data_IF_049679319519
#
_entry.id   IF_049679319519
#
_cell.length_a   1.000
_cell.length_b   1.000
_cell.length_c   1.000
_cell.angle_alpha   90.00
_cell.angle_beta   90.00
_cell.angle_gamma   90.00
#
_symmetry.space_group_name_H-M   'P 1'
#
loop_
_entity.id
_entity.type
_entity.pdbx_description
1 polymer ?
#
# COMPACT_ATOMS: atom_id res chain seq x y z
N UNK A 1 -28.88 30.51 10.96
CA UNK A 1 -27.43 29.89 11.37
C UNK A 1 -26.94 29.15 12.16
N UNK A 2 -27.36 29.00 13.25
CA UNK A 2 -26.86 27.58 13.99
C UNK A 2 -27.86 26.32 13.90
N UNK A 3 -28.68 26.42 13.13
CA UNK A 3 -29.24 25.05 12.59
C UNK A 3 -28.94 24.16 11.75
N UNK A 4 -28.15 24.93 10.38
CA UNK A 4 -27.86 24.58 9.11
C UNK A 4 -25.89 24.41 9.74
N UNK A 5 -25.31 24.64 10.34
CA UNK A 5 -24.15 24.13 10.82
C UNK A 5 -24.22 23.08 12.05
N UNK A 6 -25.02 23.07 12.72
CA UNK A 6 -25.24 21.96 13.54
C UNK A 6 -25.46 20.61 12.70
N UNK A 7 -26.62 20.88 11.56
CA UNK A 7 -26.90 19.70 10.56
C UNK A 7 -25.90 19.74 9.45
N UNK A 8 -24.46 20.47 9.17
CA UNK A 8 -23.39 20.31 8.48
C UNK A 8 -22.82 19.13 9.09
N UNK A 9 -22.27 20.02 10.58
CA UNK A 9 -21.88 19.27 11.11
C UNK A 9 -21.96 17.69 11.87
N UNK A 10 -23.29 18.08 11.87
CA UNK A 10 -24.07 15.99 12.09
C UNK A 10 -23.51 15.31 11.02
N UNK A 11 -23.39 16.04 9.51
CA UNK A 11 -23.53 14.86 8.13
C UNK A 11 -22.28 14.62 8.15
N UNK A 12 -21.27 15.47 8.55
CA UNK A 12 -19.59 15.73 8.36
C UNK A 12 -19.00 14.81 9.79
N UNK A 13 -19.50 14.54 10.58
CA UNK A 13 -19.05 13.97 11.48
C UNK A 13 -18.65 15.24 12.79
N UNK A 14 -17.93 14.54 13.91
CA UNK A 14 -17.44 16.04 14.51
C UNK A 14 -15.88 16.08 14.32
N UNK A 15 -15.61 17.42 14.48
CA UNK A 15 -14.61 17.60 13.95
C UNK A 15 -13.10 16.84 13.90
N UNK A 16 -12.78 16.39 15.29
CA UNK A 16 -12.06 14.85 15.43
C UNK A 16 -12.19 13.63 15.10
N UNK A 17 -13.48 12.97 14.65
CA UNK A 17 -13.89 11.78 14.59
C UNK A 17 -13.23 11.38 13.02
N UNK A 18 -13.70 12.29 12.60
CA UNK A 18 -13.27 11.74 10.54
C UNK A 18 -12.19 12.74 10.02
N UNK A 19 -11.63 12.50 9.05
CA UNK A 19 -10.76 13.36 8.06
C UNK A 19 -11.82 14.04 7.31
N UNK A 20 -11.59 14.89 7.06
CA UNK A 20 -11.59 16.26 5.79
C UNK A 20 -11.01 17.35 5.46
N UNK A 21 -11.49 17.94 4.39
CA UNK A 21 -10.24 19.26 3.98
C UNK A 21 -11.90 20.56 4.49
N UNK A 22 -13.40 19.88 4.33
CA UNK A 22 -14.07 21.28 4.25
C UNK A 22 -13.82 22.07 6.11
N UNK A 23 -14.06 23.42 5.44
CA UNK A 23 -14.25 24.29 6.68
C UNK A 23 -15.87 24.32 7.16
N UNK A 24 -16.40 23.95 8.19
CA UNK A 24 -17.19 24.01 8.46
C UNK A 24 -18.24 25.21 8.05
N UNK A 25 -18.28 26.55 8.41
CA UNK A 25 -18.76 27.65 8.17
C UNK A 25 -18.69 27.63 6.95
N UNK A 26 -18.17 27.64 5.97
CA UNK A 26 -17.77 27.88 4.57
C UNK A 26 -19.18 26.96 4.09
N UNK A 27 -19.03 25.71 4.45
CA UNK A 27 -19.64 24.38 3.62
C UNK A 27 -21.15 25.08 4.04
N UNK A 28 -21.30 25.00 5.26
CA UNK A 28 -22.68 25.43 5.63
C UNK A 28 -23.46 27.02 4.41
N UNK A 29 -22.50 27.94 4.43
CA UNK A 29 -22.63 28.69 3.24
C UNK A 29 -23.15 28.49 1.99
N UNK A 30 -22.39 27.69 1.53
CA UNK A 30 -22.18 27.22 0.27
C UNK A 30 -24.04 26.12 0.23
N UNK A 31 -23.88 25.53 0.71
CA UNK A 31 -24.89 24.43 0.99
C UNK A 31 -26.73 25.10 0.79
N UNK A 32 -25.95 26.49 1.70
CA UNK A 32 -27.32 27.24 1.58
C UNK A 32 -27.73 28.24 0.59
N UNK A 33 -26.68 28.44 -0.55
CA UNK A 33 -26.32 29.75 -1.61
C UNK A 33 -26.93 28.67 -2.97
N UNK A 34 -25.77 27.06 -2.52
CA UNK A 34 -25.89 26.38 -3.93
C UNK A 34 -26.29 24.97 -3.86
N UNK A 35 -26.83 24.71 -5.02
CA UNK A 35 -26.90 22.79 -5.41
C UNK A 35 -25.73 22.10 -5.36
N UNK A 36 -25.22 21.52 -4.07
CA UNK A 36 -24.47 20.79 -3.80
C UNK A 36 -24.21 19.19 -4.75
N UNK A 37 -23.05 18.77 -5.30
CA UNK A 37 -23.20 17.86 -5.80
C UNK A 37 -22.33 16.44 -5.15
N UNK A 38 -22.59 15.25 -4.76
CA UNK A 38 -21.80 14.95 -3.93
C UNK A 38 -20.86 13.52 -5.18
N UNK A 39 -19.88 12.83 -4.86
CA UNK A 39 -19.50 11.48 -5.15
C UNK A 39 -18.75 10.74 -4.12
N UNK A 40 -18.92 9.41 -3.87
CA UNK A 40 -18.43 8.72 -3.56
C UNK A 40 -17.60 7.75 -3.83
N UNK A 41 -16.52 7.99 -3.65
CA UNK A 41 -15.41 7.43 -4.24
C UNK A 41 -15.32 5.78 -2.83
N UNK A 42 -14.97 5.01 -3.05
CA UNK A 42 -14.81 3.71 -2.57
C UNK A 42 -13.10 3.45 -2.75
N UNK A 43 -12.20 3.25 -1.82
CA UNK A 43 -11.14 2.64 -1.29
C UNK A 43 -9.84 3.85 -1.75
N UNK A 44 -10.60 4.97 -1.73
CA UNK A 44 -9.81 6.10 -1.30
C UNK A 44 -8.85 6.21 -0.45
N UNK A 45 -7.31 6.32 -0.25
CA UNK A 45 -7.16 6.46 1.16
C UNK A 45 -6.72 7.54 1.46
N UNK A 46 -6.65 8.13 2.82
CA UNK A 46 -6.50 9.52 2.75
C UNK A 46 -5.47 10.26 2.18
N UNK A 47 -4.32 9.42 1.81
CA UNK A 47 -3.27 10.79 0.99
C UNK A 47 -3.99 10.60 -0.34
N UNK A 48 -4.34 9.56 -1.17
CA UNK A 48 -4.91 10.03 -2.42
C UNK A 48 -6.27 11.05 -2.14
N UNK A 49 -7.04 11.33 -1.12
CA UNK A 49 -7.91 12.04 -0.84
C UNK A 49 -7.11 13.88 -0.75
N UNK A 50 -6.03 14.06 0.28
CA UNK A 50 -4.95 15.06 0.07
C UNK A 50 -4.72 15.37 -1.11
N UNK A 51 -3.97 14.13 -1.78
CA UNK A 51 -3.31 14.33 -3.51
C UNK A 51 -4.54 15.24 -4.13
N UNK A 52 -5.79 14.92 -4.05
CA UNK A 52 -6.69 15.49 -5.10
C UNK A 52 -7.15 16.65 -4.55
N UNK A 53 -7.20 16.90 -3.02
CA UNK A 53 -7.59 18.24 -2.89
C UNK A 53 -6.42 19.01 -3.18
N UNK A 54 -5.02 18.95 -2.63
CA UNK A 54 -4.47 19.68 -3.26
C UNK A 54 -4.40 20.64 -4.29
N UNK A 55 -4.62 19.45 -5.79
CA UNK A 55 -5.10 19.33 -7.05
C UNK A 55 -6.30 20.28 -7.57
N UNK A 56 -7.30 20.33 -6.45
CA UNK A 56 -9.19 21.04 -7.04
C UNK A 56 -8.89 21.98 -6.27
N UNK A 57 -8.66 22.87 -4.88
CA UNK A 57 -8.64 23.20 -3.70
C UNK A 57 -8.94 24.64 -4.73
N UNK A 58 -8.22 25.24 -5.79
CA UNK A 58 -8.32 26.41 -6.29
C UNK A 58 -9.75 26.47 -7.48
N UNK A 59 -10.38 25.14 -7.32
CA UNK A 59 -11.17 25.45 -8.45
C UNK A 59 -12.76 25.65 -7.63
N UNK A 60 -13.24 27.10 -8.50
CA UNK A 60 -14.29 27.07 -8.12
C UNK A 60 -15.72 26.39 -7.66
N UNK A 61 -15.52 25.34 -8.24
CA UNK A 61 -16.67 23.99 -8.45
C UNK A 61 -16.09 23.25 -7.05
N UNK A 62 -14.96 23.03 -6.74
CA UNK A 62 -14.70 22.00 -5.73
C UNK A 62 -14.85 22.52 -4.57
N UNK A 63 -15.85 21.74 -3.32
CA UNK A 63 -15.91 22.14 -1.92
C UNK A 63 -14.81 21.71 -1.30
N UNK A 64 -14.54 20.09 -1.23
CA UNK A 64 -13.67 19.24 -0.16
C UNK A 64 -14.04 18.24 -0.68
N UNK A 65 -13.31 17.29 0.32
CA UNK A 65 -13.19 15.61 0.78
C UNK A 65 -13.68 15.67 1.80
N UNK A 66 -14.41 14.72 2.52
CA UNK A 66 -14.94 14.05 3.80
C UNK A 66 -14.90 12.30 3.76
N UNK A 67 -14.21 11.99 5.09
CA UNK A 67 -13.75 10.35 5.04
C UNK A 67 -15.52 10.05 5.55
N UNK A 68 -15.79 8.93 4.33
CA UNK A 68 -17.24 8.44 5.30
C UNK A 68 -17.09 7.41 5.72
N UNK A 69 -18.12 6.77 6.90
CA UNK A 69 -17.49 5.98 7.85
C UNK A 69 -18.63 5.62 8.03
N UNK A 70 -18.92 4.06 7.54
CA UNK A 70 -19.91 3.10 7.89
C UNK A 70 -21.00 3.07 9.00
N UNK A 71 -20.34 3.29 10.41
CA UNK A 71 -20.57 3.65 11.81
C UNK A 71 -21.18 4.61 11.73
N UNK A 72 -21.20 5.79 11.69
CA UNK A 72 -21.71 6.67 11.90
C UNK A 72 -23.33 6.74 11.03
N UNK A 73 -24.59 6.84 11.30
CA UNK A 73 -25.79 6.65 11.42
C UNK A 73 -26.09 7.56 9.65
N UNK A 74 -25.45 8.84 9.92
CA UNK A 74 -25.78 9.71 9.30
C UNK A 74 -24.90 9.83 8.21
N UNK A 75 -23.67 8.96 8.00
CA UNK A 75 -22.58 8.74 6.71
C UNK A 75 -23.33 7.90 6.10
N UNK A 76 -23.89 6.69 6.25
CA UNK A 76 -24.38 5.61 6.13
C UNK A 76 -25.76 6.34 5.02
N UNK A 77 -26.71 6.69 5.83
CA UNK A 77 -28.21 7.51 4.78
C UNK A 77 -28.03 8.22 3.78
N UNK A 78 -26.91 9.35 4.21
CA UNK A 78 -26.30 10.37 3.08
C UNK A 78 -25.56 9.80 1.85
N UNK A 79 -24.53 8.96 2.35
CA UNK A 79 -23.36 8.67 1.52
C UNK A 79 -23.72 7.58 0.82
N UNK A 80 -23.69 6.69 1.56
CA UNK A 80 -23.97 4.81 1.60
C UNK A 80 -25.24 4.87 0.72
N UNK A 81 -26.49 5.26 1.28
CA UNK A 81 -27.51 4.77 1.23
C UNK A 81 -28.16 5.55 -0.45
N UNK A 82 -27.83 6.92 -0.20
CA UNK A 82 -28.70 7.62 -1.21
C UNK A 82 -27.64 7.88 -2.33
N UNK A 83 -26.55 7.92 -2.23
CA UNK A 83 -25.82 7.46 -3.47
C UNK A 83 -25.45 6.10 -4.33
N UNK A 84 -25.58 6.02 -5.14
CA UNK A 84 -25.83 4.25 -5.63
C UNK A 84 -24.31 4.79 -6.65
N UNK A 85 -24.43 2.99 -6.65
CA UNK A 85 -22.73 2.79 -7.13
C UNK A 85 -22.85 2.59 -8.73
N UNK A 86 -22.60 3.60 -9.69
CA UNK A 86 -22.44 4.01 -10.82
C UNK A 86 -21.57 3.01 -12.43
N UNK A 87 -19.93 3.07 -11.23
CA UNK A 87 -18.91 2.48 -12.13
C UNK A 87 -18.03 1.83 -11.36
N UNK A 88 -17.21 0.88 -11.41
CA UNK A 88 -16.10 0.57 -10.75
C UNK A 88 -14.61 0.95 -11.74
N UNK A 89 -13.39 1.60 -11.47
CA UNK A 89 -12.46 1.82 -12.30
C UNK A 89 -11.42 0.64 -11.37
N UNK A 90 -10.71 -0.40 -12.42
CA UNK A 90 -9.62 -0.66 -12.38
C UNK A 90 -8.24 -0.89 -13.19
N UNK A 91 -7.50 -0.94 -12.52
CA UNK A 91 -6.31 -0.72 -13.83
C UNK A 91 -6.77 0.50 -14.52
N UNK A 92 -6.58 0.06 -15.77
CA UNK A 92 -7.15 1.66 -16.76
C UNK A 92 -8.21 0.92 -17.27
N UNK A 93 -9.19 0.35 -16.71
CA UNK A 93 -10.19 -0.41 -17.59
C UNK A 93 -11.76 0.26 -16.22
N UNK A 94 -12.71 0.64 -17.19
CA UNK A 94 -13.69 1.13 -16.36
C UNK A 94 -15.06 0.15 -16.74
N UNK A 95 -15.56 -0.04 -15.34
CA UNK A 95 -16.71 -1.18 -15.38
C UNK A 95 -18.15 -0.43 -15.01
N UNK A 96 -18.90 -0.23 -16.21
CA UNK A 96 -20.55 0.45 -15.82
C UNK A 96 -21.46 -0.37 -15.82
N UNK A 97 -21.75 -0.19 -14.76
CA UNK A 97 -22.85 -1.44 -13.64
C UNK A 97 -24.33 -0.78 -14.40
N UNK A 98 -25.10 -2.44 -14.88
CA UNK A 98 -26.36 -2.33 -15.17
C UNK A 98 -26.94 -3.26 -14.06
N UNK A 99 -28.30 -3.60 -13.92
CA UNK A 99 -29.13 -4.82 -13.30
C UNK A 99 -29.25 -5.74 -14.75
N UNK A 100 -28.27 -7.01 -14.53
CA UNK A 100 -28.75 -7.91 -15.24
C UNK A 100 -29.55 -8.97 -15.29
N UNK A 101 -30.07 -8.40 -13.95
CA UNK A 101 -31.67 -9.63 -13.91
C UNK A 101 -32.79 -8.54 -14.53
N UNK A 102 -32.73 -7.46 -14.98
CA UNK A 102 -33.58 -6.90 -15.55
C UNK A 102 -33.46 -6.93 -17.53
N UNK A 103 -32.30 -7.29 -18.10
CA UNK A 103 -32.01 -7.52 -19.33
C UNK A 103 -32.83 -8.56 -20.10
N UNK A 104 -33.20 -9.29 -19.22
CA UNK A 104 -34.62 -9.97 -19.97
C UNK A 104 -35.96 -9.59 -20.25
N UNK A 105 -36.20 -8.52 -19.70
CA UNK A 105 -37.55 -7.46 -19.88
C UNK A 105 -37.05 -6.45 -20.48
N UNK A 106 -35.96 -5.60 -20.09
CA UNK A 106 -35.33 -4.21 -20.45
C UNK A 106 -34.02 -4.00 -20.34
N UNK A 107 -33.51 -3.51 -21.44
CA UNK A 107 -32.23 -3.02 -22.26
C UNK A 107 -31.84 -2.01 -20.94
N UNK A 108 -31.62 -1.86 -19.81
CA UNK A 108 -30.78 -0.97 -19.00
C UNK A 108 -29.91 -0.33 -19.06
N UNK A 109 -28.65 -0.38 -19.93
CA UNK A 109 -27.48 -0.35 -20.22
C UNK A 109 -27.70 1.04 -20.91
N UNK A 110 -26.67 2.19 -19.72
CA UNK A 110 -26.49 3.67 -20.30
C UNK A 110 -25.55 3.52 -22.10
N UNK A 111 -25.70 3.26 -22.71
CA UNK A 111 -24.98 3.52 -24.10
C UNK A 111 -24.59 4.67 -24.49
N UNK A 112 -25.00 6.08 -23.95
CA UNK A 112 -24.68 7.11 -23.51
C UNK A 112 -23.69 7.60 -22.82
N UNK A 113 -23.92 7.05 -21.68
CA UNK A 113 -22.50 6.84 -20.84
C UNK A 113 -21.60 5.53 -21.07
N UNK A 114 -21.74 4.61 -21.53
CA UNK A 114 -20.49 4.23 -21.81
C UNK A 114 -19.74 4.86 -23.20
N UNK A 115 -20.05 5.32 -24.10
CA UNK A 115 -19.94 5.73 -25.49
C UNK A 115 -19.39 7.43 -25.21
N UNK A 116 -19.35 8.21 -23.88
CA UNK A 116 -18.40 9.51 -23.27
C UNK A 116 -17.28 8.92 -22.93
N UNK A 117 -17.30 7.43 -22.03
CA UNK A 117 -16.29 6.85 -21.38
C UNK A 117 -15.16 6.35 -22.73
N UNK A 118 -16.02 6.17 -23.94
CA UNK A 118 -15.07 5.25 -24.75
C UNK A 118 -14.17 6.78 -25.72
N UNK A 119 -14.89 7.43 -25.54
CA UNK A 119 -14.66 8.69 -26.40
C UNK A 119 -13.60 9.19 -25.72
N UNK A 120 -13.64 9.59 -24.67
CA UNK A 120 -13.09 10.61 -23.18
C UNK A 120 -11.21 9.94 -23.50
N UNK A 121 -10.88 9.09 -23.71
CA UNK A 121 -9.54 8.66 -23.83
C UNK A 121 -8.81 8.30 -22.22
N UNK A 122 -9.49 8.58 -21.31
CA UNK A 122 -8.75 8.11 -19.76
C UNK A 122 -8.77 7.49 -19.36
N UNK A 123 -9.46 6.06 -20.37
CA UNK A 123 -9.03 4.08 -19.68
C UNK A 123 -8.80 3.75 -21.02
N UNK A 124 -8.39 3.13 -21.24
CA UNK A 124 -7.69 1.76 -22.31
C UNK A 124 -9.07 1.14 -22.88
N UNK A 125 -10.18 1.11 -22.02
CA UNK A 125 -11.33 -0.10 -22.04
C UNK A 125 -12.28 0.40 -21.37
N UNK A 126 -13.72 0.43 -22.18
CA UNK A 126 -14.90 0.41 -20.94
C UNK A 126 -15.71 -1.02 -21.16
N UNK A 127 -16.05 -1.49 -20.22
CA UNK A 127 -17.04 -3.08 -19.71
C UNK A 127 -18.33 -2.55 -19.30
N UNK A 128 -19.18 -3.20 -19.43
CA UNK A 128 -20.38 -4.00 -18.91
C UNK A 128 -20.04 -4.74 -17.43
N UNK A 129 -20.38 -4.60 -16.14
CA UNK A 129 -20.45 -5.29 -15.26
C UNK A 129 -22.10 -5.15 -14.59
N UNK A 130 -22.63 -6.54 -14.17
CA UNK A 130 -23.86 -6.58 -13.77
C UNK A 130 -23.67 -6.41 -11.92
N UNK A 131 -24.86 -5.59 -11.63
CA UNK A 131 -24.70 -5.29 -10.13
C UNK A 131 -25.04 -6.47 -9.33
N UNK A 132 -25.82 -7.30 -9.99
CA UNK A 132 -26.83 -8.28 -9.24
C UNK A 132 -27.76 -7.71 -8.06
N UNK A 133 -28.29 -7.80 -7.30
CA UNK A 133 -29.52 -7.17 -6.47
C UNK A 133 -28.63 -6.56 -5.32
N UNK A 134 -27.73 -6.26 -5.52
CA UNK A 134 -26.91 -5.13 -4.94
C UNK A 134 -27.34 -3.78 -4.85
N UNK A 135 -27.50 -2.92 -3.43
CA UNK A 135 -28.59 -1.61 -3.81
C UNK A 135 -30.32 -2.09 -4.01
N UNK A 136 -30.55 -2.95 -4.11
CA UNK A 136 -32.09 -3.41 -4.05
C UNK A 136 -32.58 -3.92 -3.44
N UNK A 137 -33.86 -3.18 -2.88
CA UNK A 137 -34.74 -4.31 -2.12
C UNK A 137 -34.40 -5.40 -1.68
N UNK A 138 -34.01 -6.26 -2.68
CA UNK A 138 -33.60 -7.62 -2.86
C UNK A 138 -31.84 -8.14 -1.62
N UNK A 139 -31.38 -6.98 -1.86
CA UNK A 139 -29.74 -6.84 -0.74
C UNK A 139 -30.42 -7.23 0.57
N UNK A 140 -29.97 -8.43 1.27
CA UNK A 140 -29.77 -8.00 2.66
C UNK A 140 -29.00 -7.66 3.65
N UNK A 141 -28.23 -7.45 2.11
CA UNK A 141 -26.32 -6.74 3.11
C UNK A 141 -26.34 -5.13 3.03
N UNK A 142 -28.16 -4.39 2.23
CA UNK A 142 -28.22 -3.02 2.52
C UNK A 142 -28.41 -2.45 3.78
N UNK A 143 -27.92 -2.99 4.73
CA UNK A 143 -28.60 -2.16 6.02
C UNK A 143 -27.29 -2.00 7.21
N UNK A 144 -27.54 -1.09 7.91
CA UNK A 144 -26.16 -0.47 8.69
C UNK A 144 -25.99 -1.44 9.66
N UNK A 145 -26.49 -2.69 10.09
CA UNK A 145 -26.01 -3.50 10.61
C UNK A 145 -24.58 -4.11 9.78
N UNK A 146 -24.60 -4.53 8.72
CA UNK A 146 -23.77 -4.52 8.05
C UNK A 146 -22.79 -3.83 7.70
N UNK A 147 -22.95 -2.32 7.38
CA UNK A 147 -22.17 -1.64 7.24
C UNK A 147 -21.52 -1.15 8.57
N UNK A 148 -22.10 -1.47 9.76
CA UNK A 148 -21.23 -1.44 11.00
C UNK A 148 -20.00 -2.32 10.91
N UNK A 149 -20.85 -3.37 10.72
CA UNK A 149 -19.49 -4.97 10.49
C UNK A 149 -18.24 -4.38 9.72
N UNK A 150 -18.73 -4.09 8.66
CA UNK A 150 -17.72 -3.84 7.68
C UNK A 150 -16.30 -2.64 8.29
N UNK A 151 -17.07 -1.72 8.83
CA UNK A 151 -16.18 -0.31 9.23
C UNK A 151 -15.54 -1.32 10.51
N UNK A 152 -16.26 -1.93 11.14
CA UNK A 152 -14.93 -2.69 12.53
C UNK A 152 -14.21 -3.73 12.18
N UNK A 153 -14.78 -4.27 10.92
CA UNK A 153 -13.11 -5.33 10.36
C UNK A 153 -12.67 -4.28 9.56
N UNK A 154 -12.86 -3.11 9.30
CA UNK A 154 -12.04 -2.42 8.78
C UNK A 154 -10.81 -2.65 9.28
N UNK A 155 -11.23 -1.49 10.54
CA UNK A 155 -10.30 -0.93 11.62
C UNK A 155 -9.57 -2.14 12.15
N UNK A 156 -9.90 -3.16 12.22
CA UNK A 156 -9.34 -4.37 13.38
C UNK A 156 -8.07 -4.81 12.24
N UNK A 157 -8.66 -5.24 11.04
CA UNK A 157 -7.88 -5.60 9.95
C UNK A 157 -6.68 -4.14 10.29
N UNK A 158 -6.87 -3.05 9.88
CA UNK A 158 -5.64 -1.79 9.90
C UNK A 158 -5.12 -1.68 10.69
N UNK A 159 -5.56 -2.56 12.28
CA UNK A 159 -5.09 -2.24 13.18
C UNK A 159 -3.94 -3.47 13.50
N UNK A 160 -4.33 -4.37 13.45
CA UNK A 160 -3.34 -5.77 13.05
C UNK A 160 -2.75 -5.67 12.03
N UNK A 161 -2.53 -5.36 10.77
CA UNK A 161 -1.55 -4.93 9.76
C UNK A 161 -0.58 -4.07 10.45
N UNK A 162 -1.31 -2.72 10.65
CA UNK A 162 0.24 -1.88 11.45
C UNK A 162 0.59 -2.24 12.53
N UNK A 163 0.14 -3.12 13.00
CA UNK A 163 1.43 -3.46 14.22
C UNK A 163 1.97 -4.41 13.99
N UNK A 164 1.56 -5.16 12.95
CA UNK A 164 2.71 -5.95 12.03
C UNK A 164 3.93 -5.49 11.69
N UNK A 165 3.48 -4.90 10.47
CA UNK A 165 4.59 -3.93 9.90
C UNK A 165 5.36 -3.40 10.17
N UNK A 166 5.04 -2.18 11.52
CA UNK A 166 5.30 -1.54 12.20
C UNK A 166 6.75 -2.50 13.04
N UNK A 167 6.08 -3.62 13.84
CA UNK A 167 7.36 -4.49 14.61
C UNK A 167 7.99 -4.84 13.64
N UNK A 168 7.70 -5.21 12.01
CA UNK A 168 8.83 -5.83 10.97
C UNK A 168 9.72 -4.50 10.86
N UNK A 169 8.91 -3.57 10.45
CA UNK A 169 10.22 -2.20 10.45
C UNK A 169 11.13 -2.04 11.15
N UNK A 170 10.78 -2.12 12.21
CA UNK A 170 11.53 -2.10 13.69
C UNK A 170 13.09 -2.96 13.60
N UNK A 171 12.63 -4.02 13.64
CA UNK A 171 13.04 -5.46 13.62
C UNK A 171 14.35 -5.38 12.08
N UNK A 172 13.85 -4.64 10.84
CA UNK A 172 14.77 -4.61 10.00
C UNK A 172 15.62 -3.70 10.32
N UNK A 173 15.66 -2.59 10.86
CA UNK A 173 16.16 -1.39 11.49
C UNK A 173 17.20 -2.30 12.02
N UNK A 174 16.80 -3.01 13.30
CA UNK A 174 17.98 -3.47 14.41
C UNK A 174 18.71 -4.61 13.52
N UNK A 175 18.18 -5.21 12.73
CA UNK A 175 19.12 -6.20 11.68
C UNK A 175 19.96 -5.42 10.80
N UNK A 176 19.35 -4.42 9.85
CA UNK A 176 20.45 -3.81 9.34
C UNK A 176 19.59 -2.36 8.82
N UNK A 177 20.28 -0.90 9.08
CA UNK A 177 19.45 -0.04 8.75
C UNK A 177 19.31 0.36 6.87
N UNK A 178 19.48 -0.31 6.27
CA UNK A 178 19.52 -0.50 4.89
C UNK A 178 18.95 -1.07 4.34
N UNK A 179 17.96 -2.38 4.82
CA UNK A 179 17.07 -3.09 4.90
C UNK A 179 15.81 -1.73 4.54
N UNK A 180 15.36 -1.44 6.20
CA UNK A 180 14.71 -0.04 6.08
C UNK A 180 14.92 1.07 4.89
N UNK A 181 15.83 1.39 4.75
CA UNK A 181 16.00 1.86 3.41
C UNK A 181 15.76 1.79 2.02
N UNK A 182 16.06 0.32 1.99
CA UNK A 182 15.62 -0.38 0.51
C UNK A 182 13.91 -0.52 0.31
N UNK A 183 13.40 -0.93 1.47
CA UNK A 183 11.99 -1.51 1.82
C UNK A 183 11.03 -0.02 1.56
N UNK A 184 11.10 1.47 1.82
CA UNK A 184 10.94 2.28 2.13
C UNK A 184 10.94 2.87 0.29
N UNK A 185 12.61 2.54 -0.43
CA UNK A 185 12.80 2.89 -1.59
C UNK A 185 11.84 2.27 -2.40
N UNK A 186 11.33 1.03 -2.16
CA UNK A 186 10.79 -0.10 -2.94
C UNK A 186 9.10 0.66 -2.54
N UNK A 187 8.58 0.62 -1.75
CA UNK A 187 7.04 1.24 -1.54
C UNK A 187 7.23 2.76 -1.89
N UNK A 188 8.29 3.73 -1.74
CA UNK A 188 8.02 4.97 -2.51
C UNK A 188 8.24 5.10 -3.72
N UNK A 189 8.58 4.24 -4.77
CA UNK A 189 8.57 3.83 -6.05
C UNK A 189 7.26 3.18 -6.76
N UNK A 190 6.97 2.59 -6.20
CA UNK A 190 5.53 2.05 -6.14
C UNK A 190 4.22 3.17 -5.76
N UNK A 191 4.24 3.79 -5.02
CA UNK A 191 3.40 5.05 -4.31
C UNK A 191 3.19 5.91 -5.70
N UNK A 192 4.83 6.52 -6.32
CA UNK A 192 4.86 7.43 -7.10
C UNK A 192 4.79 7.17 -8.43
N UNK A 193 4.81 5.88 -8.98
CA UNK A 193 4.66 5.28 -10.24
C UNK A 193 4.15 6.25 -11.02
N UNK A 194 4.15 6.29 -12.28
CA UNK A 194 3.80 7.15 -13.31
C UNK A 194 3.40 5.86 -14.78
N UNK A 195 4.48 5.31 -14.57
CA UNK A 195 4.94 4.18 -15.73
C UNK A 195 4.98 2.69 -15.31
N UNK A 196 4.98 2.10 -16.16
CA UNK A 196 5.35 0.58 -16.13
C UNK A 196 6.79 0.20 -16.42
N UNK A 197 7.64 0.84 -16.35
CA UNK A 197 9.16 0.97 -16.31
C UNK A 197 9.81 1.23 -14.97
N UNK A 198 8.97 2.44 -14.42
CA UNK A 198 8.98 2.55 -12.68
C UNK A 198 8.18 1.53 -12.15
N UNK A 199 7.75 0.14 -12.19
CA UNK A 199 6.90 -0.93 -11.62
C UNK A 199 8.23 -1.50 -12.00
N UNK A 200 8.91 -1.85 -12.66
CA UNK A 200 9.83 -2.65 -13.16
C UNK A 200 11.26 -2.63 -12.39
N UNK A 201 11.54 -0.80 -11.75
CA UNK A 201 12.21 -0.46 -10.43
C UNK A 201 12.02 -0.77 -9.50
N UNK A 202 10.70 -0.64 -8.95
CA UNK A 202 10.16 -1.64 -7.37
C UNK A 202 10.12 -2.75 -7.85
N UNK A 203 10.14 -4.01 -8.45
CA UNK A 203 11.00 -5.13 -8.61
C UNK A 203 12.65 -5.44 -8.07
N UNK A 204 13.18 -4.64 -8.76
CA UNK A 204 14.61 -4.24 -8.40
C UNK A 204 14.60 -4.31 -7.16
N UNK A 205 13.97 -3.13 -6.97
CA UNK A 205 13.95 -2.94 -5.36
C UNK A 205 13.91 -3.65 -4.11
N UNK A 206 12.84 -4.94 -4.65
CA UNK A 206 12.48 -5.87 -3.72
C UNK A 206 13.76 -7.10 -3.60
N UNK A 207 14.07 -7.12 -5.34
CA UNK A 207 14.90 -8.25 -5.00
C UNK A 207 16.53 -7.97 -4.40
N UNK A 208 16.70 -6.55 -4.44
CA UNK A 208 17.86 -5.78 -3.48
C UNK A 208 17.81 -6.30 -2.04
N UNK A 209 16.08 -6.37 -1.67
CA UNK A 209 15.78 -5.77 -0.21
C UNK A 209 16.37 -7.61 0.10
N UNK A 210 15.64 -8.27 -0.51
CA UNK A 210 15.36 -9.99 0.00
C UNK A 210 16.94 -10.35 -0.14
N UNK A 211 17.74 -10.18 -1.08
CA UNK A 211 19.56 -10.13 -1.18
C UNK A 211 19.93 -9.78 -0.04
N UNK A 212 19.66 -8.51 0.66
CA UNK A 212 20.12 -8.15 1.48
C UNK A 212 19.68 -8.20 3.13
N UNK A 213 18.44 -9.10 3.12
CA UNK A 213 18.04 -9.77 3.75
C UNK A 213 18.10 -10.85 4.80
N UNK A 214 18.74 -12.00 3.33
CA UNK A 214 19.46 -12.80 3.26
C UNK A 214 20.84 -12.92 3.41
N UNK A 215 21.55 -11.99 3.34
CA UNK A 215 23.08 -11.11 3.92
C UNK A 215 23.06 -11.18 5.24
N UNK A 216 21.99 -10.73 6.26
CA UNK A 216 21.88 -10.18 7.22
C UNK A 216 21.87 -11.48 8.32
N UNK A 217 20.58 -12.62 7.77
CA UNK A 217 19.98 -13.53 8.37
C UNK A 217 21.28 -15.17 7.83
N UNK A 218 21.55 -14.94 7.12
CA UNK A 218 22.69 -15.95 6.16
C UNK A 218 23.45 -15.86 5.42
N UNK A 219 24.50 -15.08 6.56
CA UNK A 219 26.41 -14.46 4.86
C UNK A 219 26.21 -15.41 4.62
N UNK A 220 26.78 -15.14 3.10
CA UNK A 220 27.70 -15.76 1.79
C UNK A 220 28.55 -16.55 2.72
N UNK A 221 28.73 -17.87 2.04
CA UNK A 221 29.90 -18.70 2.12
C UNK A 221 30.10 -19.77 1.16
N UNK A 222 31.74 -20.33 1.31
CA UNK A 222 31.93 -21.56 0.70
C UNK A 222 31.87 -22.66 0.77
N UNK A 223 31.04 -22.99 1.85
CA UNK A 223 30.52 -24.24 2.10
C UNK A 223 29.08 -24.44 1.77
N UNK A 224 28.78 -25.41 1.13
CA UNK A 224 27.21 -25.72 0.72
C UNK A 224 26.63 -25.99 2.21
N UNK A 225 25.60 -25.67 2.33
CA UNK A 225 24.51 -25.91 2.99
C UNK A 225 23.46 -26.74 2.84
N UNK A 226 22.95 -28.13 3.27
CA UNK A 226 22.10 -29.14 2.68
C UNK A 226 22.37 -29.07 1.66
N UNK A 227 23.64 -29.58 0.65
CA UNK A 227 24.00 -29.59 -0.25
C UNK A 227 24.02 -28.95 -1.49
N UNK A 228 23.28 -27.62 -0.82
CA UNK A 228 23.40 -26.52 -1.94
C UNK A 228 24.27 -25.68 -1.88
N UNK A 229 24.67 -24.30 -2.95
CA UNK A 229 25.39 -23.46 -2.43
C UNK A 229 24.76 -22.50 -2.12
N UNK A 230 25.71 -21.76 -1.14
CA UNK A 230 25.29 -20.63 -0.43
C UNK A 230 26.12 -19.44 -0.40
N UNK A 231 25.99 -19.05 -1.63
CA UNK A 231 27.35 -17.64 -2.45
C UNK A 231 26.44 -16.52 -2.22
N UNK A 232 27.00 -15.82 -2.54
CA UNK A 232 26.29 -14.04 -2.68
C UNK A 232 25.40 -14.18 -3.52
N UNK A 233 25.30 -14.88 -4.81
CA UNK A 233 24.06 -14.81 -5.75
C UNK A 233 23.11 -15.56 -5.26
N UNK A 234 23.65 -16.84 -4.56
CA UNK A 234 22.40 -18.05 -3.75
C UNK A 234 21.73 -16.97 -3.02
N UNK A 235 20.77 -16.27 -2.40
CA UNK A 235 20.25 -15.68 -1.39
C UNK A 235 18.70 -16.20 -1.34
N UNK A 236 18.11 -17.24 -1.99
CA UNK A 236 16.95 -17.88 -1.47
C UNK A 236 17.52 -19.89 -1.19
N UNK A 237 18.98 -19.77 -1.68
CA UNK A 237 19.51 -21.05 -0.56
C UNK A 237 19.70 -20.75 0.47
N UNK A 238 19.89 -19.43 0.52
CA UNK A 238 20.29 -18.85 1.84
C UNK A 238 19.72 -18.90 2.75
N UNK A 239 18.48 -17.71 2.64
CA UNK A 239 17.22 -18.46 3.07
C UNK A 239 16.39 -19.73 3.72
N UNK A 240 16.11 -20.24 2.70
CA UNK A 240 15.85 -22.02 3.00
C UNK A 240 16.88 -22.16 3.95
N UNK A 241 18.53 -22.19 4.09
CA UNK A 241 19.18 -22.84 5.08
C UNK A 241 19.15 -22.03 6.30
N UNK A 242 18.94 -21.01 6.37
CA UNK A 242 18.38 -19.76 7.62
C UNK A 242 16.86 -20.41 8.43
N UNK A 243 16.17 -20.79 7.46
CA UNK A 243 15.02 -21.67 7.75
C UNK A 243 14.81 -23.14 8.55
N UNK A 244 15.80 -23.69 7.61
CA UNK A 244 16.19 -25.08 7.85
C UNK A 244 16.62 -25.32 9.29
N UNK A 245 17.39 -24.21 9.60
CA UNK A 245 18.18 -24.05 10.92
C UNK A 245 17.78 -24.03 12.04
N UNK A 246 16.57 -23.37 11.73
CA UNK A 246 15.43 -22.18 12.52
C UNK A 246 14.39 -22.51 13.42
N UNK A 247 13.99 -23.54 12.09
CA UNK A 247 12.77 -23.76 12.81
C UNK A 247 12.40 -25.52 12.89
N UNK A 248 11.93 -26.06 13.77
CA UNK A 248 11.85 -27.70 14.31
C UNK A 248 10.59 -27.85 13.43
N UNK A 249 10.31 -27.31 13.74
CA UNK A 249 8.13 -28.06 13.17
C UNK A 249 8.41 -28.13 11.15
N UNK A 250 8.49 -29.43 10.88
CA UNK A 250 8.34 -29.79 9.37
C UNK A 250 7.35 -28.80 8.65
N UNK A 251 5.89 -28.77 8.99
CA UNK A 251 4.96 -28.36 8.34
C UNK A 251 4.99 -26.71 8.23
N UNK A 252 5.81 -26.65 9.29
CA UNK A 252 6.27 -24.64 9.52
C UNK A 252 7.31 -24.56 8.51
N UNK A 253 8.27 -24.88 9.05
CA UNK A 253 9.36 -24.87 7.63
C UNK A 253 9.01 -25.14 6.27
N UNK A 254 8.00 -26.17 5.99
CA UNK A 254 7.48 -26.26 4.68
C UNK A 254 6.80 -25.32 3.59
N UNK A 255 5.75 -24.29 4.60
CA UNK A 255 5.47 -23.34 4.39
C UNK A 255 6.33 -22.19 4.42
N UNK A 256 6.97 -21.91 4.77
CA UNK A 256 7.88 -20.92 4.63
C UNK A 256 8.76 -20.82 3.37
N UNK A 257 9.08 -22.24 2.95
CA UNK A 257 10.55 -22.12 2.30
C UNK A 257 9.39 -21.97 0.61
N UNK A 258 7.77 -22.71 1.01
CA UNK A 258 7.08 -22.41 -0.38
C UNK A 258 6.57 -20.73 -0.38
N UNK A 259 6.99 -19.71 0.67
CA UNK A 259 6.76 -18.92 0.46
C UNK A 259 7.89 -17.98 0.24
N UNK A 260 9.42 -18.15 0.71
CA UNK A 260 10.52 -17.62 -0.25
C UNK A 260 10.60 -18.06 -1.44
N UNK A 261 9.88 -19.32 -2.14
CA UNK A 261 10.09 -19.62 -3.82
C UNK A 261 9.25 -18.96 -4.40
N UNK A 262 7.93 -18.69 -3.64
CA UNK A 262 6.86 -18.04 -4.57
C UNK A 262 7.32 -16.26 -4.63
N UNK A 263 7.65 -16.02 -3.67
CA UNK A 263 8.42 -14.49 -3.40
C UNK A 263 9.51 -14.62 -4.83
N UNK A 264 10.24 -15.32 -4.49
CA UNK A 264 11.51 -15.75 -5.98
C UNK A 264 10.94 -15.51 -7.59
N UNK A 265 10.14 -16.35 -7.16
CA UNK A 265 9.51 -16.74 -8.74
C UNK A 265 8.68 -15.58 -8.83
N UNK A 266 7.88 -14.39 -8.54
CA UNK A 266 7.45 -13.26 -8.53
C UNK A 266 8.35 -12.21 -9.23
N UNK A 267 10.07 -12.30 -8.13
CA UNK A 267 10.69 -11.60 -8.73
C UNK A 267 11.45 -11.75 -9.69
N UNK A 268 11.57 -12.80 -10.39
CA UNK A 268 12.36 -13.46 -11.25
C UNK A 268 11.42 -13.13 -12.64
N UNK A 269 10.07 -13.01 -12.35
CA UNK A 269 9.32 -13.44 -13.59
C UNK A 269 9.10 -11.60 -13.70
N UNK A 270 9.37 -10.74 -13.04
CA UNK A 270 9.02 -9.21 -13.17
C UNK A 270 10.08 -8.86 -13.61
N UNK A 271 11.47 -9.22 -12.97
CA UNK A 271 12.33 -8.58 -13.82
C UNK A 271 13.14 -8.98 -14.94
N UNK A 272 12.22 -10.61 -15.72
CA UNK A 272 12.39 -10.97 -16.86
C UNK A 272 11.45 -10.19 -17.89
N UNK A 273 10.29 -9.36 -17.26
CA UNK A 273 9.88 -9.00 -18.24
C UNK A 273 10.23 -7.27 -18.44
N UNK A 274 10.51 -7.30 -17.58
CA UNK A 274 11.78 -5.71 -17.30
C UNK A 274 12.72 -5.96 -18.64
N UNK A 275 13.56 -6.67 -18.35
CA UNK A 275 14.94 -7.28 -19.37
C UNK A 275 14.55 -7.20 -20.75
N UNK A 276 13.21 -7.53 -21.14
CA UNK A 276 12.92 -8.17 -22.44
C UNK A 276 12.01 -6.50 -23.17
N UNK A 277 12.46 -5.23 -22.46
CA UNK A 277 11.51 -4.63 -22.84
C UNK A 277 9.77 -4.38 -22.89
N UNK A 278 9.95 -5.46 -22.44
CA UNK A 278 7.78 -5.99 -22.39
C UNK A 278 7.40 -5.01 -21.06
N UNK A 279 7.67 -3.25 -20.53
CA UNK A 279 7.34 -3.17 -19.69
C UNK A 279 5.57 -2.78 -19.85
N UNK A 280 5.23 -2.57 -20.96
CA UNK A 280 3.62 -2.65 -21.12
C UNK A 280 2.75 -4.27 -20.48
N UNK A 281 3.54 -5.10 -20.06
CA UNK A 281 2.80 -6.09 -19.43
C UNK A 281 3.17 -5.87 -17.86
N UNK A 282 3.66 -5.06 -17.07
CA UNK A 282 4.25 -4.72 -15.83
C UNK A 282 2.49 -4.33 -15.35
N UNK A 283 2.02 -4.82 -14.23
CA UNK A 283 0.86 -4.37 -14.03
C UNK A 283 1.04 -4.21 -12.62
N UNK A 284 0.63 -3.23 -12.11
CA UNK A 284 0.70 -2.54 -11.04
C UNK A 284 -0.11 -3.16 -9.58
N UNK A 285 -0.94 -4.42 -9.92
CA UNK A 285 -1.69 -5.28 -9.17
C UNK A 285 -0.54 -6.56 -8.85
N UNK A 286 0.10 -6.69 -9.54
CA UNK A 286 0.94 -7.58 -9.93
C UNK A 286 2.13 -7.37 -8.84
N UNK A 287 2.99 -5.84 -9.28
CA UNK A 287 4.01 -5.27 -7.99
C UNK A 287 3.27 -5.10 -6.49
N UNK A 288 2.06 -4.53 -6.56
CA UNK A 288 1.59 -4.81 -5.54
C UNK A 288 1.35 -5.87 -4.38
N UNK A 289 1.12 -7.35 -4.97
CA UNK A 289 1.17 -8.52 -4.69
C UNK A 289 2.36 -9.06 -3.94
N UNK A 290 3.30 -8.76 -5.17
CA UNK A 290 4.86 -8.61 -4.83
C UNK A 290 5.35 -7.74 -3.40
N UNK A 291 5.00 -6.74 -3.08
CA UNK A 291 5.09 -5.98 -2.30
C UNK A 291 4.72 -6.17 -1.24
N UNK A 292 3.26 -6.95 -0.78
CA UNK A 292 2.86 -7.47 0.36
C UNK A 292 3.46 -8.81 0.46
N UNK A 293 3.94 -9.96 -0.32
CA UNK A 293 4.22 -11.21 -0.74
C UNK A 293 6.03 -10.61 -0.06
N UNK A 294 6.68 -9.81 -0.38
CA UNK A 294 7.99 -9.59 0.67
C UNK A 294 7.73 -9.16 1.81
N UNK A 295 6.77 -8.76 2.09
CA UNK A 295 6.14 -7.99 3.74
C UNK A 295 5.74 -9.14 4.64
N UNK A 296 5.48 -10.10 4.20
CA UNK A 296 4.95 -11.33 4.66
C UNK A 296 6.49 -12.36 4.90
N UNK A 297 6.88 -12.12 3.49
CA UNK A 297 8.06 -13.32 4.03
C UNK A 297 9.13 -12.34 4.67
N UNK A 298 9.18 -11.28 4.95
CA UNK A 298 9.93 -10.78 5.71
C UNK A 298 9.99 -11.08 6.83
N UNK A 299 8.68 -10.37 7.63
CA UNK A 299 8.22 -10.63 8.75
C UNK A 299 8.31 -12.33 8.98
N UNK A 300 7.76 -13.46 8.37
CA UNK A 300 7.76 -14.66 8.75
C UNK A 300 9.68 -15.09 9.25
N UNK A 301 10.51 -14.67 8.03
CA UNK A 301 11.87 -14.57 8.28
C UNK A 301 12.45 -13.99 9.64
N UNK A 302 12.44 -12.80 9.99
CA UNK A 302 12.95 -11.93 11.48
C UNK A 302 12.36 -12.61 12.41
N UNK A 303 10.61 -13.26 12.35
CA UNK A 303 10.48 -13.33 13.37
C UNK A 303 10.77 -14.52 14.10
N UNK A 304 11.73 -15.80 13.32
CA UNK A 304 12.46 -16.90 13.52
C UNK A 304 13.83 -16.37 14.36
N UNK A 305 14.13 -14.99 14.48
CA UNK A 305 15.26 -14.76 15.05
C UNK A 305 14.72 -13.81 16.69
N UNK A 306 15.64 -14.77 17.81
CA UNK A 306 14.93 -13.94 18.88
C UNK A 306 15.31 -12.65 19.02
N UNK A 307 14.51 -12.08 19.71
CA UNK A 307 14.86 -10.62 20.35
C UNK A 307 16.12 -10.55 21.03
N UNK A 308 16.70 -9.30 21.28
CA UNK A 308 18.26 -8.75 21.86
C UNK A 308 19.26 -9.26 21.19
N UNK A 309 19.77 -9.64 20.02
CA UNK A 309 20.95 -10.31 19.66
C UNK A 309 21.98 -8.97 19.48
N UNK A 310 23.14 -8.91 19.43
CA UNK A 310 23.72 -8.22 18.90
C UNK A 310 23.59 -7.06 18.12
N UNK A 311 23.67 -5.79 18.29
CA UNK A 311 23.19 -4.84 16.97
C UNK A 311 25.08 -4.87 15.84
N UNK A 312 24.92 -5.15 15.10
CA UNK A 312 25.74 -5.18 13.99
C UNK A 312 26.39 -3.60 13.71
N UNK A 313 27.34 -3.80 13.76
CA UNK A 313 28.42 -2.47 13.61
C UNK A 313 28.68 -2.44 11.75
N UNK A 314 28.62 -3.17 11.10
CA UNK A 314 29.27 -3.15 10.16
C UNK A 314 28.55 -2.28 9.16
N UNK A 315 26.98 -2.17 9.18
CA UNK A 315 26.35 -0.76 8.72
C UNK A 315 27.17 0.63 9.08
N UNK A 316 27.64 0.82 10.01
CA UNK A 316 28.14 2.21 10.45
C UNK A 316 29.68 2.18 10.09
N UNK A 317 30.85 1.39 9.60
CA UNK A 317 32.00 1.22 9.18
C UNK A 317 32.20 2.24 9.06
N UNK A 318 31.91 2.83 7.48
CA UNK A 318 32.41 3.66 6.97
C UNK A 318 32.43 5.27 8.05
N UNK A 319 31.28 5.35 8.40
CA UNK A 319 30.94 6.47 9.75
C UNK A 319 31.42 6.71 10.65
N UNK A 320 32.09 5.39 11.61
CA UNK A 320 33.21 4.90 12.24
C UNK A 320 34.34 5.24 11.94
N UNK A 321 34.71 4.81 10.26
CA UNK A 321 36.48 5.14 9.96
C UNK A 321 36.17 6.33 10.08
N UNK A 322 35.11 7.43 8.57
CA UNK A 322 35.40 8.39 8.71
C UNK A 322 35.57 9.34 10.18
N UNK A 323 35.34 9.31 11.21
CA UNK A 323 35.03 9.65 12.31
C UNK A 323 36.54 9.63 13.28
N UNK A 324 37.47 8.39 13.16
CA UNK A 324 38.48 8.38 13.43
C UNK A 324 39.56 8.42 12.93
N UNK A 325 39.64 8.86 11.44
CA UNK A 325 40.40 9.52 10.71
C UNK A 325 40.39 11.04 10.99
N UNK A 326 38.50 11.68 11.27
CA UNK A 326 39.12 12.79 11.49
C UNK A 326 39.43 13.41 13.23
N UNK A 327 39.50 12.86 14.18
CA UNK A 327 39.85 12.50 15.37
C UNK A 327 41.67 12.66 15.30
N UNK A 328 41.96 11.27 14.61
CA UNK A 328 43.29 11.30 14.60
C UNK A 328 44.40 12.99 13.99
N UNK A 329 43.76 13.36 13.08
CA UNK A 329 44.27 14.82 12.25
C UNK A 329 43.67 15.82 13.05
N UNK A 330 43.38 15.64 14.01
CA UNK A 330 43.27 16.84 15.37
C UNK A 330 44.23 16.56 16.39
N UNK A 331 44.67 15.66 16.30
CA UNK A 331 45.83 15.40 17.40
C UNK A 331 47.35 15.72 16.89
N UNK A 332 47.28 15.28 15.63
CA UNK A 332 48.19 16.01 14.66
C UNK A 332 48.40 17.09 14.64
N UNK A 333 47.65 18.09 14.27
CA UNK A 333 47.46 19.58 14.57
C UNK A 333 47.93 19.94 15.73
N UNK A 334 47.18 19.42 17.29
CA UNK A 334 47.69 20.07 18.12
C UNK A 334 49.01 19.68 19.08
N UNK A 335 49.54 18.44 18.06
CA UNK A 335 50.97 18.83 18.93
C UNK A 335 52.28 19.06 17.96
N UNK A 336 51.68 20.03 16.91
CA UNK A 336 52.83 20.70 15.99
C UNK A 336 52.49 21.85 16.83
N UNK A 337 51.77 22.47 17.32
CA UNK A 337 50.91 24.19 18.36
C UNK A 337 52.26 23.96 19.65
N UNK A 338 52.64 22.77 20.37
CA UNK A 338 53.31 22.48 21.51
C UNK A 338 54.84 22.30 21.54
N UNK A 339 55.16 22.43 20.46
CA UNK A 339 56.55 22.95 19.75
C UNK A 339 57.28 24.28 19.68
N UNK A 340 56.19 24.86 19.60
CA UNK A 340 56.73 26.86 19.09
C UNK A 340 56.99 27.55 21.05
#
# INVERSE_FOLDING_TARGET
>A
MGSTEAAANSVLGEHWAVWSTFLGPDLAKCIASFDVAGMVVESLTPSDARAMHIRLKGAEWYLGAVQVRPDIPEHWAVFLKSIPSRFRIFEDSLCLFHRGYELEVEDNRDYVEYREWEVSGLVSSVHWEDSGARETIFDPYDNMQHFRRLGEADELLHGQFSSAVGETLMRCSDLDPNLTQRLHAALKAFESHETAEELAHVSLSCRRFTEKLADCLYPPREEKANGRKVGQAEYRNRLWAYIAENVTSDTTRELLIANVEDLGKRIDRLDSLSNKGLHSIVSSSGVNRLLLSLLVVAHDLISLRPPGGAFPYKPYETTIRFFMEKVLHQEEGSSQDAEE
#
